data_IF_761908068544
#
_entry.id   IF_761908068544
#
_cell.length_a   1.000
_cell.length_b   1.000
_cell.length_c   1.000
_cell.angle_alpha   90.00
_cell.angle_beta   90.00
_cell.angle_gamma   90.00
#
_symmetry.space_group_name_H-M   'P 1'
#
loop_
_entity.id
_entity.type
_entity.pdbx_description
1 polymer ?
#
# COMPACT_ATOMS: atom_id res chain seq x y z
N UNK A 1 -74.50 -46.26 34.46
CA UNK A 1 -73.31 -46.91 33.87
C UNK A 1 -72.21 -45.78 33.45
N UNK A 2 -70.95 -46.06 33.84
CA UNK A 2 -69.47 -45.43 34.16
C UNK A 2 -69.03 -44.86 33.14
N UNK A 3 -68.68 -43.69 33.09
CA UNK A 3 -67.89 -42.64 32.77
C UNK A 3 -66.25 -43.35 31.89
N UNK A 4 -66.23 -43.28 30.78
CA UNK A 4 -64.36 -43.81 30.73
C UNK A 4 -63.85 -42.47 30.90
N UNK A 5 -62.75 -42.63 31.96
CA UNK A 5 -61.59 -42.14 32.07
C UNK A 5 -60.42 -41.79 30.75
N UNK A 6 -60.54 -40.51 29.84
CA UNK A 6 -59.52 -40.09 29.40
C UNK A 6 -58.33 -40.34 29.92
N UNK A 7 -57.15 -41.24 29.61
CA UNK A 7 -55.88 -41.04 30.41
C UNK A 7 -55.14 -39.80 29.30
N UNK A 8 -54.70 -39.10 30.26
CA UNK A 8 -53.93 -38.27 29.36
C UNK A 8 -52.64 -38.86 29.15
N UNK A 9 -51.84 -38.81 28.00
CA UNK A 9 -50.49 -39.35 27.08
C UNK A 9 -49.55 -38.59 28.53
N UNK A 10 -49.03 -39.77 28.78
CA UNK A 10 -47.73 -39.63 29.72
C UNK A 10 -46.68 -39.04 28.92
N UNK A 11 -46.34 -38.13 29.20
CA UNK A 11 -44.85 -37.18 28.62
C UNK A 11 -43.61 -38.22 28.79
N UNK A 12 -43.15 -38.88 28.00
CA UNK A 12 -41.61 -39.48 28.49
C UNK A 12 -40.56 -38.56 28.63
N UNK A 13 -39.88 -38.43 29.56
CA UNK A 13 -38.75 -37.94 30.00
C UNK A 13 -37.51 -38.42 29.06
N UNK A 14 -36.52 -37.66 29.26
CA UNK A 14 -35.47 -37.98 28.37
C UNK A 14 -34.70 -38.78 29.32
N UNK A 15 -33.83 -40.03 28.92
CA UNK A 15 -33.00 -40.93 29.22
C UNK A 15 -31.39 -40.40 29.57
N UNK A 16 -30.79 -40.00 30.46
CA UNK A 16 -28.96 -40.29 30.25
C UNK A 16 -28.61 -40.22 29.19
N UNK A 17 -28.52 -41.46 28.84
CA UNK A 17 -28.10 -42.19 27.61
C UNK A 17 -28.66 -41.04 26.36
N UNK A 18 -29.67 -40.79 26.19
CA UNK A 18 -30.01 -39.58 24.94
C UNK A 18 -29.47 -38.52 25.40
N UNK A 19 -29.64 -38.00 26.34
CA UNK A 19 -28.69 -36.39 26.92
C UNK A 19 -26.85 -37.02 26.37
N UNK A 20 -26.79 -37.96 26.68
CA UNK A 20 -24.84 -38.13 26.61
C UNK A 20 -25.06 -37.94 24.83
N UNK A 21 -26.03 -38.91 24.49
CA UNK A 21 -25.25 -38.61 22.71
C UNK A 21 -26.01 -37.65 22.12
N UNK A 22 -26.43 -36.57 22.95
CA UNK A 22 -27.15 -35.35 22.56
C UNK A 22 -25.75 -34.67 22.37
N UNK A 23 -25.11 -34.69 23.43
CA UNK A 23 -24.51 -33.65 24.08
C UNK A 23 -23.23 -33.94 23.54
N UNK A 24 -22.80 -35.45 23.10
CA UNK A 24 -21.57 -35.56 21.90
C UNK A 24 -22.15 -35.53 20.58
N UNK A 25 -23.29 -35.96 20.30
CA UNK A 25 -22.84 -35.02 18.77
C UNK A 25 -23.05 -33.12 18.56
N UNK A 26 -23.34 -32.93 19.58
CA UNK A 26 -23.76 -31.42 19.78
C UNK A 26 -21.73 -30.89 19.99
N UNK A 27 -21.35 -31.49 20.48
CA UNK A 27 -19.75 -31.24 20.99
C UNK A 27 -19.46 -31.28 19.47
N UNK A 28 -19.40 -32.54 18.57
CA UNK A 28 -18.76 -32.97 17.34
C UNK A 28 -19.21 -32.09 16.39
N UNK A 29 -20.27 -31.60 16.08
CA UNK A 29 -21.03 -30.54 15.46
C UNK A 29 -20.08 -29.29 15.63
N UNK A 30 -19.94 -28.75 17.05
CA UNK A 30 -19.45 -27.41 17.25
C UNK A 30 -17.72 -27.39 16.95
N UNK A 31 -16.90 -28.89 17.05
CA UNK A 31 -15.38 -28.78 16.62
C UNK A 31 -15.63 -28.82 15.32
N UNK A 32 -15.97 -28.98 14.02
CA UNK A 32 -16.54 -29.45 12.87
C UNK A 32 -16.61 -27.91 12.56
N UNK A 33 -17.96 -27.38 12.80
CA UNK A 33 -18.31 -26.12 12.40
C UNK A 33 -16.95 -24.89 13.01
N UNK A 34 -16.19 -25.16 14.39
CA UNK A 34 -14.82 -24.33 14.62
C UNK A 34 -13.95 -24.55 13.67
N UNK A 35 -13.97 -25.97 13.49
CA UNK A 35 -12.61 -26.10 12.27
C UNK A 35 -12.92 -25.47 10.74
N UNK A 36 -13.98 -25.28 10.24
CA UNK A 36 -14.23 -24.95 9.23
C UNK A 36 -14.14 -23.35 9.47
N UNK A 37 -14.17 -22.65 10.10
CA UNK A 37 -14.37 -21.46 10.06
C UNK A 37 -12.98 -20.30 10.31
N UNK A 38 -11.97 -21.81 11.17
CA UNK A 38 -10.69 -21.28 11.20
C UNK A 38 -9.65 -21.39 9.99
N UNK A 39 -10.23 -22.31 9.53
CA UNK A 39 -9.43 -22.76 7.84
C UNK A 39 -9.91 -21.56 6.58
N UNK A 40 -11.14 -20.93 6.78
CA UNK A 40 -11.49 -20.08 6.30
C UNK A 40 -11.29 -18.33 6.55
N UNK A 41 -11.14 -18.25 8.49
CA UNK A 41 -9.85 -17.58 8.36
C UNK A 41 -8.61 -17.41 8.03
N UNK A 42 -7.75 -18.25 8.00
CA UNK A 42 -6.44 -18.43 7.58
C UNK A 42 -6.58 -17.85 5.89
N UNK A 43 -7.42 -18.42 5.41
CA UNK A 43 -7.65 -18.70 3.76
C UNK A 43 -7.68 -17.15 3.40
N UNK A 44 -8.70 -16.25 4.31
CA UNK A 44 -8.80 -15.31 3.88
C UNK A 44 -7.77 -14.31 4.05
N UNK A 45 -7.36 -14.83 5.22
CA UNK A 45 -5.45 -13.55 5.74
C UNK A 45 -4.75 -14.18 4.54
N UNK A 46 -4.54 -14.92 4.37
CA UNK A 46 -3.64 -15.28 2.90
C UNK A 46 -3.91 -15.00 1.70
N UNK A 47 -4.72 -14.43 1.38
CA UNK A 47 -5.47 -13.75 -0.23
C UNK A 47 -5.74 -12.66 0.34
N UNK A 48 -5.94 -12.30 1.44
CA UNK A 48 -5.41 -10.63 1.79
C UNK A 48 -4.02 -10.16 1.48
N UNK A 49 -3.39 -11.17 2.44
CA UNK A 49 -1.73 -10.41 2.30
C UNK A 49 -1.38 -10.55 0.72
N UNK A 50 -1.58 -10.96 -0.02
CA UNK A 50 -1.52 -11.35 -1.50
C UNK A 50 -1.91 -10.08 -2.29
N UNK A 51 -3.40 -9.66 -1.79
CA UNK A 51 -4.14 -8.40 -2.59
C UNK A 51 -3.30 -7.66 -2.31
N UNK A 52 -2.94 -7.23 -0.99
CA UNK A 52 -2.55 -6.23 -0.65
C UNK A 52 -0.93 -5.84 -1.09
N UNK A 53 -0.41 -6.59 -1.08
CA UNK A 53 0.95 -6.84 -2.07
C UNK A 53 0.77 -6.06 -3.35
N UNK A 54 0.19 -7.08 -4.11
CA UNK A 54 -0.14 -6.54 -5.63
C UNK A 54 -1.05 -4.80 -5.38
N UNK A 55 -1.57 -4.76 -4.59
CA UNK A 55 -2.26 -3.28 -4.26
C UNK A 55 -1.79 -2.44 -4.29
N UNK A 56 -0.32 -2.32 -3.41
CA UNK A 56 0.62 -1.44 -3.14
C UNK A 56 1.51 -1.19 -4.74
N UNK A 57 1.52 -2.11 -4.89
CA UNK A 57 2.83 -2.51 -6.41
C UNK A 57 2.14 -1.27 -7.17
N UNK A 58 1.12 -2.01 -7.30
CA UNK A 58 0.01 -1.07 -8.36
C UNK A 58 -0.16 0.23 -8.39
N UNK A 59 -0.38 0.42 -6.89
CA UNK A 59 -0.11 2.02 -6.50
C UNK A 59 1.13 3.14 -6.89
N UNK A 60 1.87 2.45 -6.11
CA UNK A 60 3.63 2.81 -6.60
C UNK A 60 3.90 3.18 -7.79
N UNK A 61 3.49 2.16 -8.71
CA UNK A 61 3.92 2.08 -10.50
C UNK A 61 2.57 3.13 -10.73
N UNK A 62 1.78 3.15 -10.92
CA UNK A 62 0.70 3.94 -10.76
C UNK A 62 1.24 5.48 -10.69
N UNK A 63 1.49 5.68 -9.36
CA UNK A 63 2.08 7.11 -8.85
C UNK A 63 3.50 7.54 -10.13
N UNK A 64 4.47 6.78 -9.67
CA UNK A 64 5.30 6.80 -10.57
C UNK A 64 5.31 7.35 -11.73
N UNK A 65 4.74 6.84 -12.82
CA UNK A 65 4.14 6.49 -14.37
C UNK A 65 3.58 7.93 -14.48
N UNK A 66 2.46 8.41 -13.48
CA UNK A 66 1.46 9.81 -13.42
C UNK A 66 2.86 10.78 -13.33
N UNK A 67 3.90 10.73 -12.20
CA UNK A 67 4.53 12.22 -11.89
C UNK A 67 5.81 12.26 -12.50
N UNK A 68 5.89 10.99 -13.51
CA UNK A 68 7.03 11.13 -14.25
C UNK A 68 6.50 11.35 -15.87
N UNK A 69 5.28 11.01 -16.11
CA UNK A 69 4.44 11.62 -17.63
C UNK A 69 4.69 13.30 -17.42
N UNK A 70 4.18 14.16 -16.61
CA UNK A 70 4.51 15.14 -15.85
C UNK A 70 5.51 16.01 -15.72
N UNK A 71 6.93 15.14 -16.32
CA UNK A 71 8.02 15.76 -15.64
C UNK A 71 8.80 16.64 -16.94
N UNK A 72 9.09 17.77 -16.49
CA UNK A 72 9.99 18.96 -17.25
C UNK A 72 10.72 19.61 -17.20
N UNK A 73 11.56 20.02 -17.92
CA UNK A 73 12.99 20.72 -18.07
C UNK A 73 12.74 22.57 -18.37
N UNK A 74 13.03 23.38 -17.63
CA UNK A 74 12.96 24.35 -17.77
C UNK A 74 14.40 25.67 -18.33
N UNK A 75 14.07 25.56 -19.60
CA UNK A 75 15.24 26.32 -20.61
C UNK A 75 15.30 27.72 -20.07
N UNK A 76 13.79 28.48 -19.12
CA UNK A 76 13.82 29.79 -18.72
C UNK A 76 14.65 29.96 -17.52
N UNK A 77 15.85 30.13 -18.50
CA UNK A 77 16.81 30.68 -17.01
C UNK A 77 17.43 32.21 -17.45
N UNK A 78 17.70 33.25 -16.42
CA UNK A 78 17.95 34.52 -16.30
C UNK A 78 19.13 34.57 -16.95
N UNK A 79 19.65 35.76 -17.81
CA UNK A 79 20.54 36.02 -18.71
C UNK A 79 21.84 35.84 -17.82
N UNK A 80 21.46 36.38 -16.12
CA UNK A 80 22.54 36.60 -15.51
C UNK A 80 22.56 35.76 -14.04
N UNK A 81 22.91 34.41 -14.45
CA UNK A 81 22.66 33.47 -13.38
C UNK A 81 22.99 33.92 -11.93
N UNK A 82 23.57 34.38 -11.34
CA UNK A 82 23.35 35.19 -10.22
C UNK A 82 21.97 35.02 -9.59
N UNK A 83 21.07 35.70 -10.93
CA UNK A 83 19.68 35.71 -10.39
C UNK A 83 18.96 34.62 -10.40
N UNK A 84 19.39 33.63 -10.78
CA UNK A 84 18.39 31.69 -10.80
C UNK A 84 18.29 31.51 -8.91
N UNK A 85 16.77 31.52 -9.26
CA UNK A 85 15.89 30.93 -8.33
C UNK A 85 16.10 29.56 -8.20
N UNK A 86 16.02 29.36 -9.40
CA UNK A 86 15.19 27.87 -9.52
C UNK A 86 16.08 27.11 -10.66
N UNK A 87 16.43 25.71 -10.18
CA UNK A 87 16.82 24.94 -11.04
C UNK A 87 15.91 23.41 -11.05
N UNK A 88 15.93 23.52 -12.72
CA UNK A 88 15.05 22.18 -12.90
C UNK A 88 16.23 21.18 -13.26
N UNK A 89 15.99 19.42 -12.70
CA UNK A 89 16.56 18.61 -12.99
C UNK A 89 15.79 17.46 -13.64
N UNK A 90 16.62 16.00 -14.11
CA UNK A 90 16.10 14.84 -14.76
C UNK A 90 17.01 13.97 -14.38
N UNK A 91 17.49 13.23 -13.18
CA UNK A 91 18.69 13.08 -13.25
C UNK A 91 18.51 11.20 -12.62
N UNK A 92 18.86 10.12 -13.16
CA UNK A 92 18.84 9.11 -12.90
C UNK A 92 20.60 8.67 -12.24
N UNK A 93 20.07 7.80 -11.24
CA UNK A 93 21.47 7.53 -10.06
C UNK A 93 21.43 6.02 -10.04
N UNK A 94 22.24 4.94 -10.80
CA UNK A 94 22.14 3.61 -9.72
C UNK A 94 22.27 3.36 -8.57
N UNK A 95 21.86 2.51 -8.42
CA UNK A 95 21.87 1.81 -6.82
C UNK A 95 21.01 0.45 -7.04
N UNK A 96 21.76 0.22 -5.42
CA UNK A 96 21.03 -1.72 -5.23
C UNK A 96 21.25 -1.26 -3.49
N UNK A 97 19.59 -2.02 -3.58
CA UNK A 97 18.52 -2.65 -4.39
C UNK A 97 17.11 -1.59 -4.88
N UNK A 98 17.59 -0.08 -4.84
CA UNK A 98 17.05 0.91 -5.72
C UNK A 98 17.55 2.19 -6.42
N UNK A 99 17.61 1.91 -8.01
CA UNK A 99 18.00 3.52 -8.33
C UNK A 99 17.19 4.45 -7.54
N UNK A 100 17.93 5.52 -8.01
CA UNK A 100 17.38 7.19 -7.83
C UNK A 100 17.18 7.98 -8.74
N UNK A 101 16.07 8.39 -8.51
CA UNK A 101 15.84 9.74 -9.85
C UNK A 101 15.05 10.36 -9.15
N UNK A 102 15.35 12.08 -9.50
CA UNK A 102 15.73 13.32 -9.11
C UNK A 102 14.92 14.02 -10.33
N UNK A 103 14.04 14.51 -10.49
CA UNK A 103 13.15 15.59 -11.22
C UNK A 103 11.98 16.49 -10.97
N UNK A 104 12.08 18.02 -11.94
CA UNK A 104 10.60 18.01 -11.39
C UNK A 104 9.50 18.17 -12.54
N UNK A 105 8.37 18.13 -11.78
CA UNK A 105 6.92 17.61 -12.73
C UNK A 105 5.97 19.02 -12.13
N UNK A 106 4.76 18.41 -13.67
CA UNK A 106 3.38 19.59 -12.92
C UNK A 106 2.34 18.48 -12.17
N UNK A 107 2.52 17.75 -11.58
CA UNK A 107 1.81 17.09 -10.62
C UNK A 107 1.37 16.97 -9.09
N UNK A 108 1.96 18.15 -8.59
CA UNK A 108 1.59 18.68 -7.49
C UNK A 108 0.35 19.30 -7.31
N UNK A 109 -0.47 18.84 -6.04
CA UNK A 109 -1.79 19.38 -5.96
C UNK A 109 -2.26 20.52 -4.51
N UNK A 110 -1.96 21.42 -4.93
CA UNK A 110 -2.11 22.35 -3.70
C UNK A 110 -3.42 21.99 -2.98
N UNK A 111 -3.02 21.69 -1.56
CA UNK A 111 -4.20 21.30 -0.19
C UNK A 111 -4.84 22.27 0.08
N UNK A 112 -4.18 23.81 0.49
CA UNK A 112 -4.40 24.63 1.17
C UNK A 112 -5.04 25.94 0.29
N UNK A 113 -6.05 25.78 1.04
CA UNK A 113 -6.39 27.69 0.70
C UNK A 113 -5.20 28.75 0.25
N UNK A 114 -5.17 29.46 -0.80
CA UNK A 114 -4.04 30.85 -0.50
C UNK A 114 -2.62 29.72 -0.55
N UNK A 115 -2.13 29.28 -0.20
CA UNK A 115 -0.82 29.14 -0.70
C UNK A 115 0.08 29.42 -1.65
N UNK A 116 0.96 29.86 -1.45
CA UNK A 116 2.05 29.90 -2.67
C UNK A 116 2.40 29.48 -3.40
N UNK A 117 1.79 27.74 -3.47
CA UNK A 117 2.31 27.03 -4.20
C UNK A 117 1.95 26.80 -5.46
N UNK A 118 2.47 26.57 -6.51
CA UNK A 118 2.15 26.18 -8.07
C UNK A 118 1.82 24.85 -8.07
N UNK A 119 1.36 24.09 -9.37
CA UNK A 119 1.33 22.86 -10.13
C UNK A 119 2.32 22.45 -9.97
N UNK A 120 3.55 23.04 -10.06
CA UNK A 120 5.27 22.42 -9.86
C UNK A 120 5.61 21.35 -8.42
N UNK A 121 6.33 20.53 -8.85
CA UNK A 121 6.89 20.44 -7.70
C UNK A 121 8.04 19.53 -7.93
N UNK A 122 9.13 19.85 -6.84
CA UNK A 122 10.06 18.63 -7.27
C UNK A 122 9.90 17.50 -6.21
N UNK A 123 10.46 16.23 -7.18
CA UNK A 123 9.98 14.65 -6.73
C UNK A 123 11.40 13.83 -7.32
N UNK A 124 11.79 13.09 -5.88
CA UNK A 124 12.47 11.73 -6.04
C UNK A 124 11.78 10.54 -5.69
N UNK A 125 12.51 9.56 -6.27
CA UNK A 125 12.48 7.92 -5.89
C UNK A 125 13.34 7.61 -5.41
N UNK A 126 13.62 6.63 -4.28
CA UNK A 126 14.75 6.03 -4.15
C UNK A 126 14.68 5.02 -2.95
N UNK A 127 15.54 4.28 -3.08
CA UNK A 127 15.17 3.28 -1.52
C UNK A 127 15.68 3.47 -0.06
N UNK A 128 14.95 3.57 0.89
CA UNK A 128 16.03 3.99 2.52
C UNK A 128 14.96 2.37 3.02
N UNK A 129 16.22 2.64 3.63
CA UNK A 129 15.73 1.66 5.03
C UNK A 129 15.07 1.30 6.09
N UNK A 130 14.27 0.32 6.35
CA UNK A 130 13.59 0.11 7.31
C UNK A 130 13.71 0.40 8.78
N UNK A 131 13.28 1.74 9.54
CA UNK A 131 13.95 1.91 10.76
C UNK A 131 12.95 1.04 11.35
N UNK A 132 12.13 0.09 11.30
CA UNK A 132 11.58 -0.83 11.90
C UNK A 132 11.74 -2.55 11.57
N UNK A 133 12.64 -2.35 10.89
CA UNK A 133 13.10 -3.76 9.83
C UNK A 133 14.52 -4.12 9.53
N UNK A 134 14.93 -4.20 10.12
CA UNK A 134 16.63 -4.31 9.87
C UNK A 134 16.81 -5.12 8.53
N UNK A 135 17.85 -4.82 7.64
CA UNK A 135 17.32 -5.35 6.18
C UNK A 135 16.40 -5.49 5.27
N UNK A 136 15.59 -4.55 5.34
CA UNK A 136 14.58 -4.47 4.36
C UNK A 136 15.03 -3.13 4.15
N UNK A 137 14.59 -2.77 2.36
CA UNK A 137 14.71 -1.45 1.68
C UNK A 137 13.21 -1.04 1.27
N UNK A 138 12.93 0.05 1.76
CA UNK A 138 11.63 0.81 1.44
C UNK A 138 11.28 1.70 0.04
N UNK A 139 10.90 1.68 -0.90
CA UNK A 139 10.85 2.55 -1.71
C UNK A 139 10.00 3.85 -1.18
N UNK A 140 10.62 4.74 -1.27
CA UNK A 140 9.97 6.38 -0.82
C UNK A 140 10.28 6.77 -1.78
N UNK A 141 8.70 8.01 -1.96
CA UNK A 141 8.75 9.17 -2.55
C UNK A 141 9.04 10.32 -1.78
N UNK A 142 10.06 11.40 -2.43
CA UNK A 142 10.04 12.71 -2.14
C UNK A 142 9.29 13.80 -2.54
N UNK A 143 9.00 14.68 -2.13
CA UNK A 143 7.92 15.83 -2.93
C UNK A 143 8.18 17.37 -1.96
N UNK A 144 8.71 18.31 -3.13
CA UNK A 144 8.70 19.52 -2.51
C UNK A 144 7.50 20.11 -3.56
N UNK A 145 6.75 21.01 -2.71
CA UNK A 145 6.17 21.86 -3.78
C UNK A 145 6.30 23.18 -3.88
N UNK A 146 7.69 23.52 -3.30
CA UNK A 146 8.72 24.85 -3.66
C UNK A 146 9.88 24.38 -4.49
N UNK A 147 9.58 24.32 -6.28
CA UNK A 147 11.19 24.54 -7.00
C UNK A 147 12.56 25.51 -6.00
N UNK A 148 13.53 24.86 -6.26
CA UNK A 148 14.32 25.99 -5.78
C UNK A 148 15.86 25.18 -6.19
N UNK A 149 17.17 25.95 -5.75
CA UNK A 149 18.16 25.44 -6.33
C UNK A 149 19.00 24.11 -6.18
N UNK A 150 18.05 23.37 -5.76
CA UNK A 150 18.33 22.28 -5.10
C UNK A 150 17.62 20.91 -5.02
N UNK A 151 17.19 20.99 -6.02
CA UNK A 151 15.65 19.47 -6.67
C UNK A 151 15.96 18.26 -6.21
N UNK A 152 17.38 17.99 -5.27
CA UNK A 152 16.90 16.87 -4.67
C UNK A 152 16.91 16.72 -3.37
N UNK A 153 16.77 17.91 -3.01
CA UNK A 153 16.80 18.55 -1.14
C UNK A 153 15.24 18.58 -0.94
N UNK A 154 15.18 18.41 0.75
CA UNK A 154 13.97 18.97 0.86
C UNK A 154 12.92 18.61 0.71
N UNK A 155 11.46 18.75 1.16
CA UNK A 155 10.74 17.99 0.81
C UNK A 155 9.98 16.79 1.92
N UNK A 156 8.90 16.38 1.90
CA UNK A 156 8.59 15.44 2.81
C UNK A 156 9.08 14.15 1.89
N UNK A 157 9.44 13.36 3.01
CA UNK A 157 9.51 12.00 2.49
C UNK A 157 8.18 10.59 2.65
N UNK A 158 7.75 10.16 1.40
CA UNK A 158 6.31 9.75 2.09
C UNK A 158 7.03 7.96 1.85
N UNK A 159 6.62 6.79 2.42
CA UNK A 159 7.05 5.22 2.01
C UNK A 159 5.50 5.27 0.84
N UNK A 160 6.40 4.31 -0.50
CA UNK A 160 5.35 4.73 -1.52
C UNK A 160 4.98 2.69 -1.52
N UNK A 161 6.21 1.66 -1.17
CA UNK A 161 6.08 0.53 -1.44
C UNK A 161 7.01 0.10 -0.08
N UNK A 162 6.86 -0.98 0.41
CA UNK A 162 7.57 -1.60 1.51
C UNK A 162 8.56 -2.90 0.99
N UNK A 163 9.51 -2.83 1.36
CA UNK A 163 10.02 -4.42 1.36
C UNK A 163 10.46 -4.65 -0.28
N UNK A 164 10.89 -3.70 -0.84
CA UNK A 164 11.05 -4.14 -2.57
C UNK A 164 12.26 -4.97 -2.31
N UNK A 165 12.28 -5.98 -3.26
CA UNK A 165 13.47 -6.55 -3.59
C UNK A 165 14.45 -6.11 -4.69
N UNK A 166 13.88 -5.18 -5.47
CA UNK A 166 14.48 -4.25 -6.70
C UNK A 166 13.47 -2.91 -7.10
N UNK A 167 14.61 -1.85 -7.16
CA UNK A 167 13.68 -0.99 -8.42
C UNK A 167 14.85 -0.61 -9.21
N UNK A 168 14.83 -0.54 -10.58
CA UNK A 168 15.58 -0.75 -11.50
C UNK A 168 15.50 0.46 -12.70
N UNK A 169 15.60 1.99 -13.30
CA UNK A 169 15.35 2.43 -14.17
C UNK A 169 16.33 2.49 -15.22
N UNK A 170 15.68 2.21 -16.77
CA UNK A 170 16.31 2.39 -17.40
C UNK A 170 16.16 3.78 -18.39
N UNK A 171 16.88 4.44 -19.42
CA UNK A 171 16.49 6.01 -19.81
C UNK A 171 16.78 5.54 -21.32
N UNK A 172 16.20 6.10 -22.27
CA UNK A 172 16.34 5.84 -23.53
C UNK A 172 17.22 6.77 -24.17
N UNK A 173 18.33 6.38 -24.28
CA UNK A 173 19.83 7.67 -25.19
C UNK A 173 18.71 7.75 -26.80
N UNK A 174 18.65 9.14 -26.86
CA UNK A 174 18.00 9.56 -27.88
C UNK A 174 18.70 9.44 -29.37
N UNK A 175 20.38 9.35 -29.01
CA UNK A 175 20.94 9.24 -30.50
C UNK A 175 21.36 7.56 -30.48
N UNK A 176 21.02 6.72 -29.60
CA UNK A 176 21.16 5.07 -29.79
C UNK A 176 19.51 4.42 -30.05
N UNK A 177 18.78 4.65 -29.16
CA UNK A 177 17.29 4.51 -29.01
C UNK A 177 16.30 4.46 -30.21
#
# INVERSE_FOLDING_TARGET
MMRRARRLPRIAGFTLVELLVAISILAMISVLVYSAFSGLKRSKEGIQRVTDRYREGRLAMARISRELQGAYLSTHMPINQALAVEKTAFTGRRGTPADRVDFNSFCHRRMDRNSHESDQAEISYFGSADPKKDGTTDLVRRESGHPDMYPERGGRVDVLATDIDLFDLEYLDPLTG
#
